data_IF_852824033037
#
_entry.id   IF_852824033037
#
_cell.length_a   1.000
_cell.length_b   1.000
_cell.length_c   1.000
_cell.angle_alpha   90.00
_cell.angle_beta   90.00
_cell.angle_gamma   90.00
#
_symmetry.space_group_name_H-M   'P 1'
#
loop_
_entity.id
_entity.type
_entity.pdbx_description
1 polymer ?
#
# COMPACT_ATOMS: atom_id res chain seq x y z
N UNK A 1 -10.23 -10.40 1.72
CA UNK A 1 -9.53 -10.73 1.06
C UNK A 1 -9.12 -11.14 -0.34
N UNK A 2 -8.74 -10.81 -1.12
CA UNK A 2 -8.14 -11.39 -2.54
C UNK A 2 -7.19 -12.02 -2.91
N UNK A 3 -6.61 -13.38 -3.01
CA UNK A 3 -4.70 -13.80 -3.13
C UNK A 3 -4.81 -13.08 -4.43
N UNK A 4 -3.04 -12.92 -4.26
CA UNK A 4 -2.56 -12.73 -5.08
C UNK A 4 -3.26 -13.34 -7.00
N UNK A 5 -3.04 -14.53 -6.93
CA UNK A 5 -3.54 -15.10 -8.13
C UNK A 5 -4.84 -15.02 -9.12
N UNK A 6 -5.51 -13.79 -8.27
CA UNK A 6 -7.15 -13.69 -8.69
C UNK A 6 -7.11 -12.51 -8.57
N UNK A 7 -5.99 -11.54 -7.96
CA UNK A 7 -5.62 -10.33 -8.39
C UNK A 7 -5.43 -10.07 -9.73
N UNK A 8 -6.03 -9.31 -10.52
CA UNK A 8 -6.55 -8.96 -12.46
C UNK A 8 -6.63 -7.50 -12.09
N UNK A 9 -6.45 -6.54 -13.09
CA UNK A 9 -6.58 -5.70 -13.53
C UNK A 9 -8.34 -5.60 -13.76
N UNK A 10 -8.47 -6.21 -14.70
CA UNK A 10 -10.00 -7.21 -15.48
C UNK A 10 -11.01 -7.56 -14.25
N UNK A 11 -10.10 -8.34 -13.39
CA UNK A 11 -11.36 -8.34 -11.97
C UNK A 11 -11.75 -6.73 -10.91
N UNK A 12 -10.86 -6.10 -11.13
CA UNK A 12 -11.10 -4.71 -10.30
C UNK A 12 -11.70 -4.09 -11.41
N UNK A 13 -11.72 -3.77 -12.15
CA UNK A 13 -12.67 -2.96 -13.07
C UNK A 13 -14.02 -3.99 -13.03
N UNK A 14 -14.08 -5.03 -13.13
CA UNK A 14 -15.16 -5.67 -13.04
C UNK A 14 -16.01 -5.00 -12.16
N UNK A 15 -15.60 -5.49 -10.84
CA UNK A 15 -15.77 -5.32 -9.24
C UNK A 15 -16.12 -3.79 -9.40
N UNK A 16 -15.45 -2.64 -9.78
CA UNK A 16 -16.18 -1.22 -10.16
C UNK A 16 -17.27 -1.03 -10.87
N UNK A 17 -17.43 -1.89 -11.92
CA UNK A 17 -18.97 -1.70 -12.89
C UNK A 17 -19.86 -2.34 -12.03
N UNK A 18 -19.90 -3.44 -11.48
CA UNK A 18 -20.87 -3.73 -10.44
C UNK A 18 -21.21 -2.85 -9.24
N UNK A 19 -20.00 -2.68 -8.75
CA UNK A 19 -20.68 -1.50 -7.61
C UNK A 19 -20.88 -0.25 -7.71
N UNK A 20 -20.64 0.21 -9.25
CA UNK A 20 -21.37 1.72 -9.42
C UNK A 20 -22.49 1.29 -10.45
N UNK A 21 -22.73 0.24 -10.39
CA UNK A 21 -24.02 -0.47 -11.55
C UNK A 21 -25.12 0.67 -11.65
N UNK A 22 -26.02 1.43 -10.76
CA UNK A 22 -26.99 2.17 -10.46
C UNK A 22 -26.57 3.53 -10.44
N UNK A 23 -25.20 3.81 -10.06
CA UNK A 23 -25.32 5.38 -9.66
C UNK A 23 -23.24 5.63 -10.36
N UNK A 24 -23.13 7.12 -10.35
CA UNK A 24 -22.57 7.49 -11.01
C UNK A 24 -21.00 6.75 -9.80
N UNK A 25 -19.79 6.88 -11.08
CA UNK A 25 -18.44 6.45 -10.03
C UNK A 25 -17.93 7.54 -9.25
N UNK A 26 -18.19 7.30 -8.18
CA UNK A 26 -17.42 8.56 -7.38
C UNK A 26 -16.21 8.37 -6.59
N UNK A 27 -14.98 9.11 -7.28
CA UNK A 27 -13.45 8.57 -6.69
C UNK A 27 -13.31 9.08 -5.20
N UNK A 28 -12.41 7.96 -5.30
CA UNK A 28 -11.97 7.18 -3.70
C UNK A 28 -12.71 6.26 -2.78
N UNK A 29 -14.22 6.31 -3.38
CA UNK A 29 -14.97 5.15 -2.96
C UNK A 29 -14.67 3.53 -2.68
N UNK A 30 -13.69 3.00 -3.41
CA UNK A 30 -13.12 1.89 -3.14
C UNK A 30 -11.45 2.21 -2.82
N UNK A 31 -11.23 1.60 -1.82
CA UNK A 31 -10.03 1.35 -1.39
C UNK A 31 -9.69 -0.42 -1.41
N UNK A 32 -7.58 -0.11 -2.31
CA UNK A 32 -7.55 -0.97 -2.88
C UNK A 32 -6.04 -1.07 -1.68
N UNK A 33 -5.81 -2.06 -1.23
CA UNK A 33 -4.39 -2.38 -0.30
C UNK A 33 -4.11 -3.76 -0.87
N UNK A 34 -2.21 -3.63 -1.58
CA UNK A 34 -2.03 -3.99 -1.38
C UNK A 34 -0.28 -4.40 -1.17
N UNK A 35 -0.47 -5.45 0.10
CA UNK A 35 0.46 -5.59 1.01
C UNK A 35 1.76 -6.36 0.23
N UNK A 36 2.82 -6.43 0.69
CA UNK A 36 4.03 -6.77 0.21
C UNK A 36 4.17 -6.26 -1.70
N UNK A 37 3.92 -5.25 -2.13
CA UNK A 37 3.10 -5.13 -3.46
C UNK A 37 4.44 -5.03 -4.27
N UNK A 38 5.78 -5.61 -4.04
CA UNK A 38 7.13 -5.91 -4.55
C UNK A 38 7.06 -7.25 -5.04
N UNK A 39 6.05 -8.02 -4.44
CA UNK A 39 6.15 -9.82 -5.07
C UNK A 39 5.08 -9.59 -6.61
N UNK A 40 4.45 -8.38 -6.01
CA UNK A 40 2.98 -8.34 -8.17
C UNK A 40 4.23 -7.33 -8.85
N UNK A 41 4.36 -6.79 -8.26
CA UNK A 41 5.20 -5.09 -8.99
C UNK A 41 7.09 -5.26 -9.24
N UNK A 42 7.62 -6.35 -8.84
CA UNK A 42 8.72 -6.73 -9.30
C UNK A 42 9.52 -6.21 -10.37
N UNK A 43 10.29 -5.02 -10.53
CA UNK A 43 10.78 -4.50 -11.94
C UNK A 43 11.96 -5.93 -11.79
N UNK A 44 12.29 -6.78 -12.07
CA UNK A 44 12.89 -7.92 -12.57
C UNK A 44 12.12 -9.26 -13.26
N UNK A 45 10.79 -9.65 -12.59
CA UNK A 45 9.72 -10.68 -12.86
C UNK A 45 8.85 -9.76 -13.06
N UNK A 46 8.36 -8.71 -13.59
CA UNK A 46 7.10 -8.78 -14.30
C UNK A 46 6.96 -8.79 -15.68
N UNK A 47 6.11 -9.85 -16.17
CA UNK A 47 5.71 -10.03 -17.63
C UNK A 47 5.36 -9.13 -18.31
N UNK A 48 5.69 -8.37 -19.93
CA UNK A 48 4.96 -7.86 -20.32
C UNK A 48 3.94 -7.81 -20.68
N UNK A 49 2.51 -8.64 -20.54
CA UNK A 49 1.86 -8.81 -21.06
C UNK A 49 0.80 -8.36 -19.82
N UNK A 50 1.17 -8.72 -18.38
CA UNK A 50 0.43 -8.34 -17.66
C UNK A 50 0.72 -6.85 -16.80
N UNK A 51 2.31 -5.98 -17.53
CA UNK A 51 2.68 -4.85 -17.36
C UNK A 51 1.78 -3.56 -17.99
N UNK A 52 1.47 -3.75 -19.07
CA UNK A 52 0.15 -2.96 -19.69
C UNK A 52 -0.50 -3.15 -19.30
N UNK A 53 -1.57 -3.99 -18.77
CA UNK A 53 -2.66 -3.99 -18.01
C UNK A 53 -2.93 -2.98 -16.44
N UNK A 54 -1.70 -3.90 -15.83
CA UNK A 54 -1.34 -2.81 -15.00
C UNK A 54 -1.24 -0.87 -14.88
N UNK A 55 -0.12 -1.41 -15.80
CA UNK A 55 -0.45 -0.03 -16.24
C UNK A 55 -1.46 0.99 -16.55
N UNK A 56 -2.11 0.61 -17.35
CA UNK A 56 -3.47 1.21 -18.06
C UNK A 56 -4.60 1.34 -16.16
N UNK A 57 -4.55 0.35 -15.44
CA UNK A 57 -5.32 0.35 -14.31
C UNK A 57 -4.81 1.29 -13.51
N UNK A 58 -3.71 1.48 -13.21
CA UNK A 58 -2.96 2.39 -12.63
C UNK A 58 -3.23 3.96 -12.87
N UNK A 59 -3.19 4.40 -14.45
CA UNK A 59 -3.44 5.34 -14.76
C UNK A 59 -5.05 5.73 -14.60
N UNK A 60 -5.97 4.91 -14.31
CA UNK A 60 -7.39 4.98 -14.87
C UNK A 60 -7.91 4.80 -13.73
N UNK A 61 -7.31 4.61 -12.09
CA UNK A 61 -7.77 3.73 -11.31
C UNK A 61 -8.92 5.18 -10.59
N UNK A 62 -8.91 6.53 -10.38
CA UNK A 62 -9.72 7.64 -10.72
C UNK A 62 -11.26 7.40 -11.14
N UNK A 63 -11.15 7.02 -12.36
CA UNK A 63 -11.78 6.86 -12.90
C UNK A 63 -12.81 5.28 -12.78
N UNK A 64 -12.14 4.62 -12.15
CA UNK A 64 -13.05 3.30 -11.74
C UNK A 64 -13.36 3.48 -10.24
N UNK A 65 -12.92 4.54 -9.68
CA UNK A 65 -13.22 4.97 -8.14
C UNK A 65 -12.38 4.42 -7.17
N UNK A 66 -11.22 4.19 -7.37
CA UNK A 66 -10.19 3.53 -6.46
C UNK A 66 -9.62 4.86 -6.10
N UNK A 67 -9.59 4.27 -4.86
CA UNK A 67 -8.02 5.04 -4.01
C UNK A 67 -7.12 3.60 -3.91
N UNK A 68 -5.59 3.66 -4.01
CA UNK A 68 -5.00 2.25 -3.91
C UNK A 68 -3.58 2.99 -2.83
N UNK A 69 -3.17 2.00 -2.31
CA UNK A 69 -2.24 2.33 -1.47
C UNK A 69 -1.07 1.02 -1.74
N UNK A 70 -0.24 0.72 -1.71
CA UNK A 70 0.80 0.13 -2.33
C UNK A 70 1.79 0.07 -1.03
N UNK A 71 1.80 -1.51 -0.26
CA UNK A 71 2.85 -1.06 1.22
C UNK A 71 3.76 -2.01 0.61
N UNK A 72 5.01 -1.11 0.63
CA UNK A 72 6.40 -1.76 0.10
C UNK A 72 7.79 -1.49 1.24
N UNK A 73 8.33 -2.52 1.25
CA UNK A 73 9.82 -2.49 2.03
C UNK A 73 10.36 -1.16 1.37
N UNK A 74 10.92 -1.08 0.34
CA UNK A 74 11.86 -0.26 -0.30
C UNK A 74 10.78 0.45 -1.26
N UNK A 75 10.62 1.07 -2.14
CA UNK A 75 9.78 1.85 -3.27
C UNK A 75 10.95 1.66 -4.66
N UNK A 76 12.05 1.18 -4.41
CA UNK A 76 13.02 0.89 -5.31
C UNK A 76 12.76 -0.60 -6.04
N UNK A 77 12.32 -1.29 -4.71
CA UNK A 77 11.46 -2.85 -6.02
C UNK A 77 10.84 -2.82 -6.71
N UNK A 78 9.66 -2.04 -6.43
CA UNK A 78 8.49 -1.58 -7.53
C UNK A 78 8.87 -0.96 -9.03
N UNK A 79 8.31 -1.89 -9.72
CA UNK A 79 8.57 -1.25 -11.29
C UNK A 79 8.20 0.46 -11.73
N UNK A 80 9.75 0.37 -12.17
CA UNK A 80 9.43 2.36 -12.69
C UNK A 80 8.22 2.60 -13.23
N UNK A 81 7.28 1.85 -13.79
CA UNK A 81 5.89 2.53 -14.42
C UNK A 81 5.24 2.62 -12.89
N UNK A 82 4.64 1.58 -12.77
CA UNK A 82 4.37 2.00 -11.46
C UNK A 82 4.67 2.81 -10.13
N UNK A 83 5.91 3.52 -10.29
CA UNK A 83 6.57 3.91 -9.27
C UNK A 83 5.99 5.52 -10.42
N UNK A 84 5.83 5.75 -11.31
CA UNK A 84 5.81 7.19 -12.25
C UNK A 84 4.26 7.82 -11.95
N UNK A 85 3.45 6.50 -11.48
CA UNK A 85 2.31 7.04 -11.08
C UNK A 85 1.35 7.36 -9.29
N UNK A 86 3.22 7.12 -8.73
CA UNK A 86 2.59 7.26 -7.37
C UNK A 86 2.65 8.89 -7.14
N UNK A 87 1.75 9.15 -6.18
CA UNK A 87 1.43 10.80 -5.89
C UNK A 87 2.25 10.82 -4.82
N UNK A 88 1.80 9.97 -3.59
CA UNK A 88 2.32 10.52 -2.58
C UNK A 88 3.18 9.02 -1.97
N UNK A 89 4.14 9.31 -1.23
CA UNK A 89 4.88 8.07 -0.05
C UNK A 89 4.50 8.70 1.12
N UNK A 90 4.11 7.71 2.14
CA UNK A 90 4.53 7.58 3.56
C UNK A 90 5.35 6.88 4.29
N UNK A 91 6.64 7.04 4.73
CA UNK A 91 7.64 6.85 5.43
C UNK A 91 6.94 6.42 6.73
N UNK A 92 7.24 5.86 7.40
CA UNK A 92 6.97 5.32 9.02
C UNK A 92 8.13 4.93 9.61
N UNK A 93 8.23 5.53 10.88
CA UNK A 93 9.63 5.61 11.55
C UNK A 93 9.26 5.56 13.12
N UNK A 94 10.06 4.76 13.45
CA UNK A 94 9.93 4.83 14.58
C UNK A 94 11.02 5.75 15.40
N UNK A 95 10.37 6.64 16.50
CA UNK A 95 10.82 7.51 16.84
C UNK A 95 12.09 7.37 18.28
N UNK A 96 11.91 6.11 18.52
CA UNK A 96 13.07 5.75 19.29
C UNK A 96 14.52 5.98 18.67
N UNK A 97 14.60 5.43 17.20
CA UNK A 97 15.27 5.33 16.11
C UNK A 97 15.99 6.84 15.86
N UNK A 98 15.97 7.44 16.03
CA UNK A 98 16.55 9.06 16.27
C UNK A 98 17.70 8.87 17.29
N UNK A 99 17.74 8.23 17.60
CA UNK A 99 18.91 7.88 19.11
C UNK A 99 18.12 8.68 20.37
N UNK A 100 19.12 9.37 21.06
CA UNK A 100 19.30 9.97 22.58
C UNK A 100 17.88 11.37 22.66
N UNK A 101 17.95 12.02 21.50
CA UNK A 101 16.54 13.03 20.91
C UNK A 101 15.25 12.20 20.75
N UNK A 102 15.32 10.90 20.03
CA UNK A 102 14.05 10.42 19.73
C UNK A 102 13.52 9.82 21.27
N UNK A 103 14.32 9.35 22.19
CA UNK A 103 14.10 8.62 23.35
C UNK A 103 13.73 10.16 24.42
N UNK A 104 14.43 11.02 24.38
CA UNK A 104 13.67 12.26 25.06
C UNK A 104 12.75 12.56 24.68
N UNK A 105 11.91 12.69 23.57
CA UNK A 105 10.64 13.10 23.13
C UNK A 105 9.75 11.66 23.41
N UNK A 106 10.04 10.67 23.32
CA UNK A 106 9.19 9.82 23.93
C UNK A 106 8.81 9.82 25.65
N UNK A 107 10.26 9.88 26.36
CA UNK A 107 10.08 10.09 27.42
C UNK A 107 9.18 11.22 27.55
N UNK A 108 8.95 12.44 27.23
CA UNK A 108 8.19 13.85 27.57
C UNK A 108 6.72 12.95 27.11
N UNK A 109 6.27 12.34 25.91
CA UNK A 109 5.07 11.96 25.71
C UNK A 109 4.78 10.80 26.67
N UNK A 110 5.41 10.72 27.66
CA UNK A 110 4.91 8.96 28.05
C UNK A 110 4.34 7.70 27.37
N UNK A 111 5.16 7.65 26.54
CA UNK A 111 5.23 6.76 24.78
C UNK A 111 6.50 6.26 24.74
N UNK A 112 6.62 4.69 25.19
CA UNK A 112 7.52 4.10 24.87
C UNK A 112 7.51 3.35 23.06
N UNK A 113 6.32 3.95 22.73
CA UNK A 113 6.33 3.41 21.23
C UNK A 113 6.03 4.40 20.63
N UNK A 114 6.16 5.21 20.32
CA UNK A 114 5.93 6.13 19.67
C UNK A 114 6.51 6.61 17.97
N UNK A 115 5.34 6.30 17.07
CA UNK A 115 5.83 6.43 15.93
C UNK A 115 5.80 7.92 15.45
N UNK A 116 6.27 7.90 14.40
CA UNK A 116 5.96 8.81 12.93
C UNK A 116 5.81 8.44 11.54
N UNK A 117 4.78 9.18 10.97
CA UNK A 117 4.51 8.83 9.46
C UNK A 117 4.92 10.30 9.04
N UNK A 118 5.76 10.26 7.95
CA UNK A 118 6.19 11.35 6.58
C UNK A 118 5.54 11.34 5.65
N UNK A 119 4.73 11.77 5.51
CA UNK A 119 4.15 12.22 4.19
C UNK A 119 4.38 13.40 3.16
N UNK A 120 5.24 12.61 2.09
CA UNK A 120 5.87 13.25 0.59
C UNK A 120 5.41 13.14 -0.38
N UNK A 121 5.30 14.39 -1.07
CA UNK A 121 4.96 14.32 -2.65
C UNK A 121 6.06 13.26 -3.36
N UNK A 122 6.01 12.64 -3.97
CA UNK A 122 6.97 11.28 -4.52
C UNK A 122 7.56 11.97 -5.57
N UNK A 123 6.87 12.60 -6.66
CA UNK A 123 7.76 13.09 -7.80
C UNK A 123 8.49 14.09 -7.23
N UNK A 124 8.28 15.33 -6.20
CA UNK A 124 9.88 16.11 -6.30
C UNK A 124 10.37 15.71 -4.92
N UNK A 125 9.65 14.79 -3.89
CA UNK A 125 10.54 14.24 -2.70
C UNK A 125 10.13 15.12 -1.46
N UNK A 126 8.96 16.09 -1.89
CA UNK A 126 8.71 17.09 -1.10
C UNK A 126 8.24 16.77 0.27
N UNK A 127 7.83 17.26 1.44
CA UNK A 127 7.37 16.61 2.31
C UNK A 127 6.54 17.45 2.92
N UNK A 128 5.07 17.09 2.87
CA UNK A 128 3.84 18.11 2.88
C UNK A 128 3.62 17.95 4.02
N UNK A 129 3.46 16.54 5.08
CA UNK A 129 2.78 16.63 6.56
C UNK A 129 3.86 15.76 6.92
N UNK A 130 3.85 15.44 8.14
CA UNK A 130 4.24 14.53 9.44
C UNK A 130 3.29 14.60 10.45
N UNK A 131 3.19 13.74 10.73
CA UNK A 131 1.92 12.60 12.05
C UNK A 131 2.75 11.99 13.09
N UNK A 132 2.48 12.36 14.17
CA UNK A 132 2.82 11.26 15.27
C UNK A 132 1.48 10.34 15.77
N UNK A 133 2.22 8.88 15.95
CA UNK A 133 0.81 8.15 16.63
C UNK A 133 1.74 7.07 17.52
N UNK A 134 1.04 7.18 18.32
CA UNK A 134 0.90 5.72 19.42
C UNK A 134 0.86 4.41 18.94
N UNK A 135 1.48 3.45 19.23
CA UNK A 135 0.90 1.95 19.20
C UNK A 135 0.85 1.92 20.44
N UNK A 136 -0.88 0.72 19.42
CA UNK A 136 -2.34 0.87 20.62
C UNK A 136 -1.97 -0.75 19.94
N UNK A 137 -2.53 -1.25 21.26
CA UNK A 137 -1.78 -3.08 21.98
C UNK A 137 -3.47 -3.64 21.17
N UNK A 138 -4.30 -2.89 20.97
CA UNK A 138 -5.55 -3.55 20.70
C UNK A 138 -5.75 -3.89 18.80
N UNK A 139 -4.85 -2.64 18.45
CA UNK A 139 -4.66 -2.78 17.12
C UNK A 139 -3.73 -3.77 16.54
N UNK A 140 -2.55 -3.63 17.49
CA UNK A 140 -1.28 -5.15 17.62
C UNK A 140 -2.26 -5.87 17.72
N UNK A 141 -2.74 -6.30 17.99
CA UNK A 141 -3.29 -7.55 17.81
C UNK A 141 -4.63 -8.46 17.17
N UNK A 142 -4.34 -7.34 16.29
CA UNK A 142 -5.73 -7.56 14.99
C UNK A 142 -4.37 -7.89 13.68
N UNK A 143 -3.12 -7.99 14.15
CA UNK A 143 -1.90 -8.48 12.76
C UNK A 143 -0.96 -9.79 13.32
N UNK A 144 -1.84 -10.70 13.13
CA UNK A 144 -0.68 -11.95 13.52
C UNK A 144 0.44 -12.14 12.47
N UNK A 145 1.60 -11.83 12.70
CA UNK A 145 2.92 -11.53 12.43
C UNK A 145 3.70 -13.04 11.70
N UNK A 146 2.77 -14.60 12.41
CA UNK A 146 3.05 -15.92 12.13
C UNK A 146 2.06 -16.77 11.32
N UNK A 147 1.20 -15.67 10.97
CA UNK A 147 -0.02 -16.40 9.98
C UNK A 147 0.40 -16.39 8.64
N UNK A 148 0.72 -17.67 8.00
CA UNK A 148 1.61 -18.16 7.23
C UNK A 148 0.22 -18.09 5.83
N UNK A 149 -0.10 -17.45 5.00
CA UNK A 149 -0.93 -18.11 3.93
C UNK A 149 -1.04 -18.95 3.68
N UNK A 150 -1.95 -20.13 3.72
CA UNK A 150 -1.60 -21.51 3.01
C UNK A 150 -1.43 -21.11 1.46
N UNK A 151 -0.42 -21.44 0.95
CA UNK A 151 -0.14 -21.49 -0.52
C UNK A 151 -1.45 -22.31 -1.08
N UNK A 152 -2.26 -21.85 -2.09
CA UNK A 152 -3.15 -22.18 -2.41
C UNK A 152 -2.60 -23.63 -3.85
N UNK A 153 -3.13 -24.53 -2.84
CA UNK A 153 -2.37 -25.93 -3.60
C UNK A 153 -3.43 -25.90 -5.00
N UNK A 154 -2.25 -25.68 -5.73
CA UNK A 154 -2.42 -26.44 -7.46
C UNK A 154 -2.95 -27.95 -7.18
N UNK A 155 -4.33 -28.11 -6.97
CA UNK A 155 -4.74 -29.74 -7.33
C UNK A 155 -5.40 -29.04 -8.90
N UNK A 156 -4.78 -29.60 -9.38
CA UNK A 156 -4.95 -30.45 -11.00
C UNK A 156 -6.01 -31.53 -10.85
N UNK A 157 -7.20 -31.43 -10.98
CA UNK A 157 -7.34 -32.68 -11.82
C UNK A 157 -8.37 -32.64 -13.05
#
# INVERSE_FOLDING_TARGET
YIPDAMLKPSALVEYSKQHFKDRPVKEGEILLIVDEAQRMFNARDWSKSDRAGWNEFFQLHRHYGYDIILVAQFDRMLDRQVRSVIEYEQIHRKVSNYGWRGWLLCAMMASPCLFVAVKMWYPMKERVSSEFFRYSRKLGRLYDTYMTFPAVSEKES
#
